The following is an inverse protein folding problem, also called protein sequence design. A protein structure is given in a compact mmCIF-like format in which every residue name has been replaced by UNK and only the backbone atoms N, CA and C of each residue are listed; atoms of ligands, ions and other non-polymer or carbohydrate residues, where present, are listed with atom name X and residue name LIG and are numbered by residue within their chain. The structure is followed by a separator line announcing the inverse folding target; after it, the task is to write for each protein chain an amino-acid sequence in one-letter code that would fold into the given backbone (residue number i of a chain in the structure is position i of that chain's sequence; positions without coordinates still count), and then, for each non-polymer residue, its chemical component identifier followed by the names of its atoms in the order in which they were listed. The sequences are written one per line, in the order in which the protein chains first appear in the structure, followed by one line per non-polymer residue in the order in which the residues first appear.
data_IF_234882371367
#
_entry.id   IF_234882371367
#
_cell.length_a   1.000
_cell.length_b   1.000
_cell.length_c   1.000
_cell.angle_alpha   90.00
_cell.angle_beta   90.00
_cell.angle_gamma   90.00
#
_symmetry.space_group_name_H-M   'P 1'
#
loop_
_entity.id
_entity.type
_entity.pdbx_description
1 polymer ?
#
# COMPACT_ATOMS: atom_id res chain seq x y z
N UNK A 1 2.19 4.00 -15.84
CA UNK A 1 1.63 2.46 -14.46
C UNK A 1 0.42 2.73 -13.90
N UNK A 2 -0.32 1.52 -14.16
CA UNK A 2 -1.63 1.01 -13.86
C UNK A 2 -1.60 0.99 -12.20
N UNK A 3 -2.47 1.62 -11.55
CA UNK A 3 -2.70 1.08 -9.89
C UNK A 3 -3.93 0.98 -9.52
N UNK A 4 -4.23 0.17 -8.26
CA UNK A 4 -4.77 -0.06 -7.78
C UNK A 4 -4.93 0.12 -6.09
N UNK A 5 -5.86 1.07 -5.94
CA UNK A 5 -6.32 1.10 -4.34
C UNK A 5 -7.52 0.47 -3.54
N UNK A 6 -7.43 -0.26 -2.41
CA UNK A 6 -8.40 -1.43 -2.05
C UNK A 6 -7.64 -1.45 -0.53
N UNK A 7 -8.81 -1.68 0.21
CA UNK A 7 -8.81 -2.08 1.31
C UNK A 7 -8.69 -3.78 1.82
N UNK A 8 -7.96 -4.33 1.93
CA UNK A 8 -8.28 -5.86 1.91
C UNK A 8 -8.51 -6.36 3.46
N UNK A 9 -9.02 -5.43 4.49
CA UNK A 9 -9.88 -5.72 5.90
C UNK A 9 -8.68 -7.29 6.01
N UNK A 10 -7.69 -7.41 6.27
CA UNK A 10 -7.23 -8.35 6.50
C UNK A 10 -7.11 -9.63 6.31
N UNK A 11 -8.10 -10.09 5.19
CA UNK A 11 -8.28 -10.99 4.50
C UNK A 11 -7.86 -11.63 3.41
N UNK A 12 -7.51 -13.07 3.64
CA UNK A 12 -6.14 -13.79 2.94
C UNK A 12 -7.25 -14.50 1.42
N UNK A 13 -8.62 -14.14 1.32
CA UNK A 13 -9.20 -14.75 0.03
C UNK A 13 -9.12 -13.06 -0.62
N UNK A 14 -8.94 -11.78 -0.56
CA UNK A 14 -8.94 -10.57 -0.69
C UNK A 14 -7.48 -9.95 -1.16
N UNK A 15 -6.38 -10.82 -0.67
CA UNK A 15 -5.18 -10.51 -0.77
C UNK A 15 -5.33 -11.70 -2.40
N UNK A 16 -5.45 -12.93 -2.26
CA UNK A 16 -6.12 -13.64 -3.42
C UNK A 16 -6.11 -13.22 -4.11
N UNK A 17 -7.36 -12.86 -4.49
CA UNK A 17 -7.93 -11.70 -5.89
C UNK A 17 -7.38 -10.86 -5.81
N UNK A 18 -7.14 -10.30 -5.29
CA UNK A 18 -5.63 -8.95 -5.33
C UNK A 18 -5.09 -9.46 -5.89
N UNK A 19 -4.26 -10.28 -5.62
CA UNK A 19 -3.09 -11.01 -6.72
C UNK A 19 -3.15 -11.73 -8.19
N UNK A 20 -4.75 -12.12 -8.38
CA UNK A 20 -5.19 -12.17 -9.52
C UNK A 20 -5.36 -11.07 -10.22
N UNK A 21 -6.06 -9.93 -9.72
CA UNK A 21 -6.39 -8.99 -10.53
C UNK A 21 -5.16 -8.42 -10.87
N UNK A 22 -4.12 -7.57 -10.31
CA UNK A 22 -2.96 -7.81 -10.49
C UNK A 22 -2.49 -8.30 -11.67
N UNK A 23 -2.04 -9.42 -11.57
CA UNK A 23 -1.89 -10.32 -13.03
C UNK A 23 -2.48 -10.21 -13.99
N UNK A 24 -4.07 -10.22 -14.14
CA UNK A 24 -4.53 -10.33 -15.09
C UNK A 24 -4.61 -8.88 -15.96
N UNK A 25 -5.03 -7.91 -15.02
CA UNK A 25 -5.08 -6.78 -15.89
C UNK A 25 -3.94 -5.59 -15.78
N UNK A 26 -2.90 -6.41 -15.55
CA UNK A 26 -1.67 -5.36 -15.61
C UNK A 26 -1.35 -4.42 -14.79
N UNK A 27 -1.44 -4.93 -13.59
CA UNK A 27 -1.51 -3.24 -12.55
C UNK A 27 0.06 -3.76 -11.96
N UNK A 28 0.46 -2.09 -12.26
CA UNK A 28 1.97 -2.45 -11.44
C UNK A 28 2.35 -1.72 -10.21
N UNK A 29 1.08 -1.18 -9.55
CA UNK A 29 0.96 -0.83 -7.93
C UNK A 29 -0.29 -1.04 -7.80
N UNK A 30 -0.25 -1.56 -6.17
CA UNK A 30 -1.19 -2.01 -5.34
C UNK A 30 -0.76 -0.40 -4.01
N UNK A 31 -1.97 -0.16 -3.39
CA UNK A 31 -1.88 0.57 -2.46
C UNK A 31 -2.74 0.48 -1.47
N UNK A 32 -2.75 -0.18 -0.58
CA UNK A 32 -3.44 -1.35 0.30
C UNK A 32 -3.58 -0.84 1.63
N UNK A 33 -4.48 -0.84 2.21
CA UNK A 33 -5.60 -0.81 3.39
C UNK A 33 -5.63 -1.92 4.10
N UNK A 34 -4.99 -2.45 5.53
CA UNK A 34 -5.52 -3.23 6.06
C UNK A 34 -5.14 -4.87 5.45
N UNK A 35 -3.38 -4.92 5.16
CA UNK A 35 -3.38 -5.81 4.65
C UNK A 35 -3.42 -7.30 5.71
N UNK A 36 -3.52 -8.56 5.06
CA UNK A 36 -2.94 -9.55 5.98
C UNK A 36 -1.82 -9.52 6.15
N UNK A 37 -1.26 -10.99 7.13
CA UNK A 37 0.45 -10.59 7.55
C UNK A 37 0.79 -11.36 6.64
N UNK A 38 0.89 -12.14 5.86
CA UNK A 38 0.92 -13.16 4.46
C UNK A 38 1.23 -12.06 3.08
N UNK A 39 1.32 -10.92 3.32
CA UNK A 39 1.84 -9.91 2.39
C UNK A 39 2.79 -9.68 2.79
N UNK A 40 3.61 -9.47 3.76
CA UNK A 40 5.02 -9.21 4.58
C UNK A 40 5.87 -10.22 3.75
N UNK A 41 7.12 -10.23 3.27
CA UNK A 41 8.10 -11.35 2.76
C UNK A 41 8.57 -11.24 1.60
N UNK A 42 7.93 -10.37 0.88
CA UNK A 42 8.63 -10.29 -0.90
C UNK A 42 9.50 -8.58 -0.93
N UNK A 43 10.31 -8.59 -1.23
CA UNK A 43 11.35 -7.79 -1.64
C UNK A 43 10.30 -6.07 -2.48
N UNK A 44 9.46 -6.99 -2.73
CA UNK A 44 8.18 -5.84 -3.82
C UNK A 44 7.26 -4.74 -2.95
N UNK A 45 7.25 -5.68 -1.54
CA UNK A 45 6.11 -5.14 -0.47
C UNK A 45 6.77 -4.07 0.12
N UNK A 46 6.47 -2.74 0.83
CA UNK A 46 6.10 -2.09 1.22
C UNK A 46 5.26 -1.80 2.82
N UNK A 47 5.86 -1.92 4.00
CA UNK A 47 4.81 -1.50 5.12
C UNK A 47 5.00 -0.77 6.08
N UNK A 48 3.79 0.10 6.56
CA UNK A 48 3.62 0.40 7.51
C UNK A 48 4.09 -0.09 8.63
N UNK A 49 4.72 1.04 10.07
CA UNK A 49 5.42 0.48 11.19
C UNK A 49 4.43 -0.79 11.87
N UNK A 50 3.52 -0.30 11.87
CA UNK A 50 2.20 -1.25 12.53
C UNK A 50 1.39 -2.27 11.33
N UNK A 51 1.76 -2.42 9.99
CA UNK A 51 1.17 -3.15 8.86
C UNK A 51 0.07 -2.54 8.97
N UNK A 52 -0.64 -1.63 9.18
CA UNK A 52 -2.26 -0.63 8.91
C UNK A 52 -2.09 -0.30 7.23
N UNK A 53 -0.69 -0.42 6.64
CA UNK A 53 -0.51 0.09 5.05
C UNK A 53 0.04 -0.58 4.75
N UNK A 54 0.25 -0.96 2.98
CA UNK A 54 1.12 -1.13 2.31
C UNK A 54 1.14 -0.67 1.08
N UNK A 55 2.05 -0.61 0.36
CA UNK A 55 2.38 -0.45 -1.20
C UNK A 55 2.88 -2.00 -1.53
N UNK A 56 2.61 -2.43 -2.75
CA UNK A 56 2.42 -3.56 -3.18
C UNK A 56 3.57 -3.42 -4.85
N UNK A 57 4.23 -3.48 -5.37
CA UNK A 57 5.42 -3.34 -6.83
C UNK A 57 4.49 -4.51 -7.67
N UNK A 58 4.59 -4.48 -8.65
CA UNK A 58 5.03 -5.44 -9.42
C UNK A 58 5.80 -5.06 -10.40
N UNK A 59 7.13 -5.99 -10.52
CA UNK A 59 8.29 -5.69 -11.62
C UNK A 59 8.02 -5.58 -12.64
N UNK A 60 7.42 -6.84 -13.22
CA UNK A 60 7.29 -6.96 -14.52
C UNK A 60 6.13 -5.93 -15.30
N UNK A 61 5.50 -5.24 -14.43
CA UNK A 61 4.79 -4.65 -15.12
C UNK A 61 5.04 -2.99 -15.07
N UNK A 62 6.00 -3.03 -14.06
CA UNK A 62 6.97 -1.34 -13.83
C UNK A 62 7.37 -0.95 -14.59
N UNK A 63 8.18 -1.74 -15.11
CA UNK A 63 8.78 -1.71 -16.89
C UNK A 63 10.22 -0.73 -16.01
N UNK A 64 10.89 -1.68 -15.00
CA UNK A 64 12.17 -0.96 -14.85
C UNK A 64 12.10 0.16 -13.99
N UNK A 65 10.96 0.62 -13.56
CA UNK A 65 10.89 1.66 -12.37
C UNK A 65 11.49 1.35 -11.01
N UNK A 66 12.81 1.81 -10.25
CA UNK A 66 12.83 1.75 -9.35
C UNK A 66 11.77 2.44 -8.60
N UNK A 67 11.44 1.28 -7.50
CA UNK A 67 10.93 1.57 -6.26
C UNK A 67 11.54 1.94 -5.02
N UNK A 68 11.61 3.09 -4.24
CA UNK A 68 12.20 3.10 -2.78
C UNK A 68 11.53 4.08 -1.54
N UNK A 69 11.61 3.19 -0.52
CA UNK A 69 10.65 3.62 0.70
C UNK A 69 11.45 5.84 0.76
N UNK A 70 10.31 6.58 0.97
CA UNK A 70 10.22 8.37 1.13
C UNK A 70 10.53 7.69 2.78
N UNK A 71 9.27 7.22 3.63
CA UNK A 71 9.08 7.62 5.16
C UNK A 71 8.43 6.40 5.32
N UNK A 72 7.90 5.62 6.66
CA UNK A 72 6.67 5.02 7.19
C UNK A 72 6.77 5.61 8.29
N UNK A 73 5.58 5.42 9.20
CA UNK A 73 5.11 5.34 10.25
C UNK A 73 3.65 4.72 10.73
N UNK A 74 3.30 5.19 11.74
CA UNK A 74 2.13 4.27 11.96
C UNK A 74 0.85 4.71 10.91
N UNK A 75 0.23 3.88 10.50
CA UNK A 75 -0.93 3.89 9.75
C UNK A 75 -0.24 4.55 8.48
N UNK A 76 1.02 4.30 7.48
CA UNK A 76 1.62 4.69 6.73
C UNK A 76 2.70 4.40 6.62
N UNK A 77 2.90 4.35 4.63
CA UNK A 77 4.25 4.02 4.33
C UNK A 77 3.67 4.77 2.58
N UNK A 78 5.13 5.79 2.75
CA UNK A 78 5.73 6.35 1.36
C UNK A 78 6.53 5.88 0.49
N UNK A 79 6.16 5.89 -0.58
CA UNK A 79 7.06 5.27 -1.68
C UNK A 79 7.34 6.41 -3.02
N UNK A 80 8.70 6.37 -3.89
CA UNK A 80 8.62 6.68 -4.80
C UNK A 80 8.71 5.65 -5.95
N UNK A 81 8.09 5.99 -6.99
CA UNK A 81 7.90 4.59 -8.55
C UNK A 81 8.22 5.71 -9.13
N UNK A 82 9.81 5.89 -9.63
CA UNK A 82 10.38 6.70 -10.71
C UNK A 82 9.88 8.74 -10.52
N UNK A 83 9.00 9.22 -10.98
CA UNK A 83 9.21 10.41 -10.99
C UNK A 83 7.75 11.08 -9.36
N UNK A 84 6.91 9.62 -9.63
CA UNK A 84 5.67 9.81 -8.80
C UNK A 84 5.39 9.30 -7.08
N UNK A 85 5.40 10.30 -6.77
CA UNK A 85 5.90 9.84 -4.96
C UNK A 85 4.03 9.34 -4.77
N UNK A 86 3.54 8.25 -3.43
CA UNK A 86 2.84 7.34 -3.23
C UNK A 86 2.13 7.26 -2.42
N UNK A 87 1.55 7.70 -1.23
CA UNK A 87 1.28 7.37 0.22
C UNK A 87 0.11 6.19 0.03
N UNK A 88 0.00 5.45 0.65
CA UNK A 88 -0.49 4.19 1.17
C UNK A 88 -0.86 4.58 2.82
N UNK A 89 -2.05 4.83 2.99
CA UNK A 89 -2.36 5.31 4.63
C UNK A 89 -3.80 4.47 5.05
N UNK A 90 -4.17 4.20 6.32
CA UNK A 90 -5.24 3.77 6.78
C UNK A 90 -5.70 4.47 8.06
N UNK A 91 -6.28 4.92 8.61
CA UNK A 91 -7.12 5.42 9.95
C UNK A 91 -8.12 4.64 10.24
N UNK A 92 -8.20 4.44 11.88
CA UNK A 92 -9.08 3.82 12.16
C UNK A 92 -10.39 4.44 12.16
N UNK A 93 -11.48 4.05 11.58
CA UNK A 93 -13.11 5.28 11.75
C UNK A 93 -13.45 5.45 12.89
N UNK A 94 -12.46 4.71 14.30
CA UNK A 94 -13.47 4.99 15.45
C UNK A 94 -12.15 6.06 16.23
N UNK A 95 -11.13 6.75 15.15
CA UNK A 95 -10.62 7.94 15.99
C UNK A 95 -11.65 9.30 15.68
N UNK A 96 -11.28 9.77 17.07
CA UNK A 96 -12.33 11.61 16.81
C UNK A 96 -11.82 11.82 15.57
N UNK A 97 -12.55 12.73 14.84
CA UNK A 97 -12.31 13.35 13.58
C UNK A 97 -10.93 14.74 13.47
N UNK A 98 -10.66 15.28 15.07
CA UNK A 98 -9.67 16.20 15.12
C UNK A 98 -8.27 15.23 14.65
N UNK A 99 -8.31 13.67 15.44
CA UNK A 99 -7.33 12.89 15.29
C UNK A 99 -6.71 12.69 13.66
N UNK A 100 -7.72 12.03 13.15
CA UNK A 100 -7.79 11.98 11.43
C UNK A 100 -7.32 13.10 11.20
N UNK A 101 -8.02 14.43 11.24
CA UNK A 101 -7.70 15.45 10.47
C UNK A 101 -6.02 15.80 11.08
N UNK A 102 -5.46 15.78 12.34
CA UNK A 102 -4.08 15.63 12.69
C UNK A 102 -3.09 15.11 11.94
N UNK A 103 -3.48 13.43 11.51
CA UNK A 103 -2.78 12.71 10.95
C UNK A 103 -2.89 12.65 9.15
N UNK A 104 -3.69 13.60 8.60
CA UNK A 104 -3.85 14.26 7.51
C UNK A 104 -2.90 15.24 7.07
N UNK A 105 -2.56 16.19 8.15
CA UNK A 105 -1.73 16.74 7.86
C UNK A 105 -0.17 16.75 7.91
N UNK A 106 -0.18 15.56 8.96
CA UNK A 106 1.38 15.20 9.20
C UNK A 106 1.67 13.68 7.84
N UNK A 107 0.89 13.59 6.99
CA UNK A 107 1.39 13.39 5.58
C UNK A 107 1.90 14.18 4.53
#
# INVERSE_FOLDING_TARGET
IKMIQINLNRSWGALDLLRQHIAEFDVGLAIISKPPRRLAGNNTCFLSSDGLAAVLLRPESSGSLKCRCLGRGEGFIAVRIGVISVISCYVSPNVPICTFRHFLHGL
#
